data_IF_563493540662
#
_entry.id   IF_563493540662
#
_cell.length_a   1.000
_cell.length_b   1.000
_cell.length_c   1.000
_cell.angle_alpha   90.00
_cell.angle_beta   90.00
_cell.angle_gamma   90.00
#
_symmetry.space_group_name_H-M   'P 1'
#
loop_
_entity.id
_entity.type
_entity.pdbx_description
1 polymer ?
#
# COMPACT_ATOMS: atom_id res chain seq x y z
N UNK A 1 12.43 10.20 -5.50
CA UNK A 1 12.63 9.81 -7.16
C UNK A 1 11.39 10.03 -7.94
N UNK A 2 11.82 9.81 -9.47
CA UNK A 2 10.66 9.76 -10.35
C UNK A 2 10.82 8.04 -10.80
N UNK A 3 12.13 8.00 -10.92
CA UNK A 3 12.63 6.48 -11.63
C UNK A 3 12.96 5.90 -10.35
N UNK A 4 12.84 4.20 -10.46
CA UNK A 4 12.99 2.99 -9.97
C UNK A 4 14.50 3.09 -9.88
N UNK A 5 15.41 2.46 -8.96
CA UNK A 5 16.69 1.94 -8.99
C UNK A 5 17.41 0.57 -8.68
N UNK A 6 17.97 -0.31 -9.45
CA UNK A 6 17.95 -1.65 -8.75
C UNK A 6 19.77 -2.11 -8.34
N UNK A 7 19.89 -1.83 -7.22
CA UNK A 7 20.97 -2.76 -6.91
C UNK A 7 21.19 -4.54 -6.55
N UNK A 8 22.23 -5.07 -7.28
CA UNK A 8 22.47 -6.54 -7.17
C UNK A 8 23.21 -7.07 -6.67
N UNK A 9 24.19 -5.48 -6.02
CA UNK A 9 25.90 -5.68 -5.07
C UNK A 9 25.85 -5.22 -3.92
N UNK A 10 24.32 -5.15 -3.15
CA UNK A 10 24.01 -4.95 -1.80
C UNK A 10 24.37 -3.09 -2.19
N UNK A 11 23.99 -1.99 -2.75
CA UNK A 11 23.86 -0.98 -2.86
C UNK A 11 25.39 -0.28 -3.34
N UNK A 12 26.48 -1.16 -3.58
CA UNK A 12 27.74 -0.64 -3.99
C UNK A 12 27.53 -0.21 -5.54
N UNK A 13 26.63 -0.81 -6.66
CA UNK A 13 26.21 -0.50 -7.90
C UNK A 13 24.61 0.09 -8.19
N UNK A 14 24.31 0.98 -8.48
CA UNK A 14 22.68 0.84 -8.98
C UNK A 14 22.40 1.53 -10.56
N UNK A 15 21.34 0.44 -10.74
CA UNK A 15 21.26 0.83 -12.28
C UNK A 15 19.23 1.40 -12.58
N UNK A 16 19.37 2.33 -13.54
CA UNK A 16 18.25 2.43 -13.27
C UNK A 16 17.19 1.83 -14.37
N UNK A 17 15.93 1.18 -13.95
CA UNK A 17 15.31 0.26 -14.30
C UNK A 17 14.05 1.12 -14.78
N UNK A 18 13.48 2.12 -14.94
CA UNK A 18 12.09 2.30 -15.14
C UNK A 18 12.44 3.81 -15.83
N UNK A 19 11.56 4.28 -16.58
CA UNK A 19 11.24 5.65 -17.24
C UNK A 19 11.02 6.24 -16.03
N UNK A 20 10.53 7.40 -16.50
CA UNK A 20 9.53 8.83 -15.68
C UNK A 20 7.93 7.66 -15.48
N UNK A 21 7.90 7.62 -13.97
CA UNK A 21 6.77 7.07 -13.59
C UNK A 21 6.00 7.98 -13.06
N UNK A 22 6.07 9.14 -13.20
CA UNK A 22 4.86 10.25 -12.76
C UNK A 22 4.19 11.23 -13.89
N UNK A 23 3.17 11.78 -13.62
CA UNK A 23 3.07 12.32 -14.28
C UNK A 23 3.64 13.85 -14.30
N UNK A 24 4.63 13.87 -14.06
CA UNK A 24 4.97 14.97 -13.91
C UNK A 24 4.63 16.59 -13.92
N UNK A 25 3.67 16.47 -13.18
CA UNK A 25 2.73 17.72 -13.11
C UNK A 25 3.51 18.39 -11.79
N UNK A 26 3.77 20.01 -12.12
CA UNK A 26 4.59 20.86 -11.54
C UNK A 26 3.67 22.18 -11.15
N UNK A 27 2.57 21.56 -10.94
CA UNK A 27 1.45 22.70 -10.39
C UNK A 27 1.28 22.80 -8.75
N UNK A 28 2.30 24.02 -8.37
CA UNK A 28 2.22 24.14 -6.96
C UNK A 28 3.03 23.60 -5.52
N UNK A 29 2.46 23.18 -4.40
CA UNK A 29 3.33 22.36 -3.62
C UNK A 29 2.84 20.94 -3.52
N UNK A 30 1.72 20.65 -4.44
CA UNK A 30 1.23 19.39 -4.33
C UNK A 30 0.91 18.67 -5.80
N UNK A 31 0.98 18.13 -6.48
CA UNK A 31 2.29 16.80 -6.19
C UNK A 31 3.65 17.13 -6.36
N UNK A 32 4.39 16.37 -5.58
CA UNK A 32 5.77 16.48 -6.03
C UNK A 32 6.28 15.96 -7.27
N UNK A 33 5.51 15.30 -8.08
CA UNK A 33 5.89 14.25 -8.84
C UNK A 33 7.47 12.91 -8.55
N UNK A 34 6.94 12.30 -7.35
CA UNK A 34 7.34 11.56 -7.03
C UNK A 34 7.33 10.25 -6.99
N UNK A 35 7.90 9.13 -6.75
CA UNK A 35 7.36 7.21 -6.49
C UNK A 35 7.49 7.64 -5.11
N UNK A 36 5.90 7.16 -4.27
CA UNK A 36 5.63 7.39 -2.98
C UNK A 36 6.25 6.03 -2.69
N UNK A 37 5.97 4.49 -3.41
CA UNK A 37 5.96 3.86 -2.96
C UNK A 37 6.40 2.56 -4.23
N UNK A 38 7.10 1.59 -4.07
CA UNK A 38 7.69 0.60 -4.71
C UNK A 38 7.67 -0.66 -3.92
N UNK A 39 6.81 -1.37 -4.54
CA UNK A 39 6.87 -2.76 -4.02
C UNK A 39 7.21 -4.19 -4.87
N UNK A 40 8.00 -5.38 -4.14
CA UNK A 40 8.06 -6.35 -5.01
C UNK A 40 7.29 -7.17 -4.61
N UNK A 41 6.44 -8.10 -5.73
CA UNK A 41 5.39 -9.40 -5.39
C UNK A 41 6.74 -10.40 -4.43
N UNK A 42 5.99 -10.62 -3.51
CA UNK A 42 6.98 -11.77 -2.37
C UNK A 42 6.58 -13.05 -3.14
N UNK A 43 5.74 -13.32 -4.40
CA UNK A 43 6.00 -14.74 -5.40
C UNK A 43 6.65 -14.87 -6.51
N UNK A 44 6.45 -13.49 -7.17
CA UNK A 44 7.30 -13.65 -8.62
C UNK A 44 8.21 -12.42 -8.34
N UNK A 45 9.28 -13.06 -8.53
CA UNK A 45 10.32 -11.98 -8.84
C UNK A 45 10.99 -11.27 -9.92
N UNK A 46 10.95 -9.93 -10.11
CA UNK A 46 10.82 -9.07 -11.22
C UNK A 46 9.60 -8.18 -11.11
N UNK A 47 8.41 -8.91 -10.63
CA UNK A 47 6.75 -8.37 -10.48
C UNK A 47 6.88 -6.80 -9.09
N UNK A 48 7.13 -5.98 -10.31
CA UNK A 48 7.40 -4.66 -9.18
C UNK A 48 6.61 -4.11 -9.62
N UNK A 49 5.53 -3.18 -8.28
CA UNK A 49 4.51 -2.33 -8.55
C UNK A 49 5.12 -1.09 -8.06
N UNK A 50 4.57 -0.09 -8.66
CA UNK A 50 5.45 1.27 -8.68
C UNK A 50 3.89 2.50 -7.96
N UNK A 51 3.89 3.14 -7.22
CA UNK A 51 2.47 4.16 -7.33
C UNK A 51 3.58 5.75 -6.90
N UNK A 52 3.08 6.34 -7.29
CA UNK A 52 3.69 8.21 -7.40
C UNK A 52 2.67 8.85 -6.79
N UNK A 53 2.91 9.63 -5.78
CA UNK A 53 2.11 11.14 -4.95
C UNK A 53 1.06 11.83 -6.14
N UNK A 54 1.61 12.26 -7.14
CA UNK A 54 0.54 12.54 -8.62
C UNK A 54 -0.72 11.59 -8.63
N UNK A 55 -0.49 10.43 -8.30
CA UNK A 55 -1.79 9.39 -8.80
C UNK A 55 -1.29 8.40 -9.90
N UNK A 56 0.00 7.87 -10.27
CA UNK A 56 -0.06 6.78 -11.36
C UNK A 56 0.32 5.92 -10.65
N UNK A 57 0.24 4.95 -11.22
CA UNK A 57 0.11 3.29 -10.53
C UNK A 57 0.90 2.79 -11.79
N UNK A 58 1.63 2.24 -11.65
CA UNK A 58 2.54 1.11 -12.31
C UNK A 58 2.89 -0.62 -12.33
N UNK A 59 2.98 -1.18 -13.45
CA UNK A 59 3.76 -2.75 -12.90
C UNK A 59 4.25 -2.77 -14.16
N UNK A 60 5.71 -3.60 -13.67
CA UNK A 60 6.43 -4.54 -14.34
C UNK A 60 6.90 -5.68 -14.21
N UNK A 61 6.20 -6.61 -14.96
CA UNK A 61 6.47 -8.08 -14.75
C UNK A 61 8.27 -8.93 -15.20
N UNK A 62 8.88 -7.99 -15.77
CA UNK A 62 10.08 -8.37 -16.26
C UNK A 62 10.95 -7.25 -15.90
N UNK A 63 11.11 -7.33 -14.23
CA UNK A 63 12.58 -6.59 -13.70
C UNK A 63 13.04 -5.50 -14.49
N UNK A 64 11.36 -4.46 -14.66
CA UNK A 64 11.60 -2.98 -15.13
C UNK A 64 12.22 -2.66 -16.58
N UNK A 65 12.24 -4.07 -17.16
CA UNK A 65 12.08 -4.21 -18.71
C UNK A 65 10.79 -3.53 -19.85
N UNK A 66 9.83 -3.69 -19.32
CA UNK A 66 8.83 -2.74 -19.43
C UNK A 66 7.77 -2.26 -18.52
N UNK A 67 7.60 -1.36 -18.58
CA UNK A 67 5.94 -0.69 -17.64
C UNK A 67 4.75 -0.70 -18.04
N UNK A 68 3.39 -1.39 -17.36
CA UNK A 68 2.53 -1.06 -17.98
C UNK A 68 1.79 -0.04 -16.96
N UNK A 69 0.97 0.79 -17.03
CA UNK A 69 0.11 1.72 -16.31
C UNK A 69 -1.08 0.95 -15.84
N UNK A 70 -1.35 1.32 -14.59
CA UNK A 70 -2.75 0.62 -14.01
C UNK A 70 -3.57 1.51 -13.30
N UNK A 71 -4.00 2.89 -14.14
CA UNK A 71 -4.50 3.97 -13.50
C UNK A 71 -6.09 3.49 -13.68
N UNK A 72 -6.36 3.00 -14.66
CA UNK A 72 -7.59 2.37 -15.21
C UNK A 72 -8.62 1.97 -13.96
N UNK A 73 -9.89 2.63 -13.66
CA UNK A 73 -10.66 2.54 -12.28
C UNK A 73 -9.95 2.79 -11.24
N UNK A 74 -9.34 3.83 -10.92
CA UNK A 74 -8.55 4.67 -9.91
C UNK A 74 -9.04 5.71 -9.62
N UNK A 75 -8.92 6.53 -8.72
CA UNK A 75 -9.23 7.92 -8.48
C UNK A 75 -7.98 8.35 -8.95
N UNK A 76 -8.56 9.32 -10.05
CA UNK A 76 -7.19 10.37 -10.63
C UNK A 76 -6.53 11.62 -9.85
N UNK A 77 -5.17 11.68 -10.02
CA UNK A 77 -4.69 12.32 -9.00
C UNK A 77 -4.53 12.41 -7.28
N UNK A 78 -4.92 11.32 -7.16
CA UNK A 78 -4.69 10.67 -5.33
C UNK A 78 -3.82 10.50 -5.41
N UNK A 79 -2.82 10.86 -4.48
CA UNK A 79 -1.39 10.17 -3.35
C UNK A 79 -1.55 8.98 -3.38
N UNK A 80 -0.83 7.80 -4.26
CA UNK A 80 -0.83 6.21 -4.04
C UNK A 80 -0.04 6.25 -2.81
N UNK A 81 -0.76 5.95 -1.34
CA UNK A 81 -0.18 5.89 0.05
C UNK A 81 0.37 4.68 0.08
N UNK A 82 0.09 3.30 -0.66
CA UNK A 82 0.51 1.74 -0.17
C UNK A 82 0.04 0.96 -1.48
N UNK A 83 0.39 0.32 -1.29
CA UNK A 83 0.77 -0.76 -2.91
C UNK A 83 1.16 -2.39 -1.88
N UNK A 84 0.59 -3.45 -1.70
CA UNK A 84 0.53 -4.46 -1.14
C UNK A 84 0.48 -5.96 -1.90
N UNK A 85 1.43 -6.26 -2.22
CA UNK A 85 0.98 -7.75 -3.62
C UNK A 85 0.79 -8.54 -2.30
N UNK A 86 0.35 -9.29 -2.42
CA UNK A 86 -0.33 -10.32 -2.01
C UNK A 86 0.78 -11.69 -1.95
N UNK A 87 0.78 -12.30 0.20
CA UNK A 87 1.44 -13.54 -0.34
C UNK A 87 1.40 -14.86 -0.71
N UNK A 88 -0.31 -14.99 -0.90
CA UNK A 88 -0.59 -15.82 -1.62
C UNK A 88 -0.91 -16.67 -2.71
N UNK A 89 -1.49 -15.65 -3.69
CA UNK A 89 -1.82 -15.60 -4.99
C UNK A 89 -0.92 -14.60 -5.71
N UNK A 90 -0.34 -15.20 -6.83
CA UNK A 90 0.22 -14.27 -8.03
C UNK A 90 -0.65 -13.27 -8.31
N UNK A 91 -0.84 -12.05 -9.10
CA UNK A 91 -1.71 -10.94 -9.38
C UNK A 91 -2.77 -10.44 -8.37
N UNK A 92 -2.79 -11.01 -7.37
CA UNK A 92 -3.59 -10.22 -6.13
C UNK A 92 -2.62 -8.78 -5.90
N UNK A 93 -3.20 -8.04 -5.75
CA UNK A 93 -2.59 -6.85 -5.13
C UNK A 93 -3.81 -6.06 -4.42
N UNK A 94 -3.51 -5.60 -3.48
CA UNK A 94 -4.07 -3.76 -2.91
C UNK A 94 -3.33 -2.96 -3.10
N UNK A 95 -4.08 -1.73 -2.99
CA UNK A 95 -4.07 -0.47 -2.58
C UNK A 95 -4.54 0.60 -2.37
N UNK A 96 -3.88 1.63 -1.98
CA UNK A 96 -4.44 2.57 -1.27
C UNK A 96 -4.33 3.87 -1.65
N UNK A 97 -5.47 4.55 -1.94
CA UNK A 97 -4.99 6.23 -2.64
C UNK A 97 -5.44 7.08 -0.96
N UNK A 98 -4.83 8.25 -1.48
CA UNK A 98 -5.02 9.73 -0.42
C UNK A 98 -5.21 10.52 -0.87
N UNK A 99 -6.47 11.11 -0.55
CA UNK A 99 -7.06 12.75 -1.65
C UNK A 99 -7.06 13.98 -0.35
N UNK A 100 -6.29 13.48 0.81
CA UNK A 100 -6.18 14.64 1.94
C UNK A 100 -5.52 15.90 1.61
N UNK A 101 -4.46 16.04 0.73
CA UNK A 101 -4.05 17.19 -0.02
C UNK A 101 -5.26 17.91 -0.72
N UNK A 102 -6.21 17.22 -1.33
CA UNK A 102 -6.92 17.90 -2.11
C UNK A 102 -8.02 18.38 -1.51
N UNK A 103 -8.37 18.17 -0.14
CA UNK A 103 -9.47 18.32 1.20
C UNK A 103 -10.38 17.09 0.96
N UNK A 104 -10.14 15.83 0.47
CA UNK A 104 -11.06 15.12 0.22
C UNK A 104 -10.62 13.89 1.03
N UNK A 105 -11.56 13.24 1.94
CA UNK A 105 -11.38 12.51 2.58
C UNK A 105 -12.17 11.20 2.57
N UNK A 106 -12.29 10.67 1.09
CA UNK A 106 -12.88 9.23 0.88
C UNK A 106 -11.78 8.09 0.91
N UNK A 107 -12.27 7.18 1.59
CA UNK A 107 -11.44 5.92 2.43
C UNK A 107 -11.02 5.01 0.63
N UNK A 108 -10.26 5.33 0.11
CA UNK A 108 -9.86 4.82 -1.41
C UNK A 108 -8.84 3.54 -0.50
N UNK A 109 -9.89 2.26 -0.70
CA UNK A 109 -8.85 0.75 -0.59
C UNK A 109 -9.48 0.01 -1.94
N UNK A 110 -8.72 -1.13 -2.83
CA UNK A 110 -8.96 -0.91 -4.09
C UNK A 110 -8.49 -2.21 -3.98
N UNK A 111 -8.81 -3.81 -4.46
CA UNK A 111 -8.03 -4.91 -4.70
C UNK A 111 -8.03 -4.82 -6.39
N UNK A 112 -6.92 -5.62 -7.07
CA UNK A 112 -6.86 -6.32 -7.98
C UNK A 112 -6.59 -7.71 -8.17
N UNK A 113 -7.21 -8.51 -8.76
CA UNK A 113 -6.65 -9.67 -8.90
C UNK A 113 -6.20 -10.41 -10.44
N UNK A 114 -6.09 -9.61 -10.94
CA UNK A 114 -5.50 -9.63 -12.47
C UNK A 114 -4.11 -8.60 -12.60
N UNK A 115 -3.12 -8.43 -11.69
CA UNK A 115 -2.18 -7.93 -11.65
C UNK A 115 -2.45 -6.06 -11.98
N UNK A 116 -3.34 -5.72 -11.90
CA UNK A 116 -3.85 -4.13 -11.69
C UNK A 116 -4.95 -4.26 -12.72
N UNK A 117 -4.82 -4.56 -13.83
CA UNK A 117 -5.65 -4.21 -14.90
C UNK A 117 -7.14 -3.88 -14.69
N UNK A 118 -7.67 -4.55 -13.53
CA UNK A 118 -8.96 -4.26 -13.25
C UNK A 118 -8.74 -4.27 -11.65
N UNK A 119 -9.82 -2.94 -10.93
CA UNK A 119 -9.81 -2.54 -9.72
C UNK A 119 -11.12 -3.03 -9.31
N UNK A 120 -11.64 -3.05 -7.61
CA UNK A 120 -12.66 -3.66 -7.19
C UNK A 120 -12.42 -2.75 -5.46
N UNK A 121 -13.03 -1.57 -5.44
CA UNK A 121 -13.15 -1.48 -4.15
C UNK A 121 -13.82 -2.08 -2.78
N UNK A 122 -12.68 -1.94 -2.16
CA UNK A 122 -13.01 -2.95 -0.71
C UNK A 122 -13.13 -2.02 0.22
N UNK A 123 -13.59 -1.00 0.01
CA UNK A 123 -14.00 0.16 1.30
C UNK A 123 -15.44 -0.08 1.74
N UNK A 124 -16.15 -1.12 1.73
CA UNK A 124 -17.28 -0.89 1.81
C UNK A 124 -18.33 -0.51 3.12
N UNK A 125 -17.37 -0.55 4.36
CA UNK A 125 -17.72 0.06 5.61
C UNK A 125 -17.06 0.70 6.49
N UNK A 126 -16.22 1.31 5.55
CA UNK A 126 -15.32 2.27 6.30
C UNK A 126 -15.54 3.57 6.71
N UNK A 127 -15.22 4.35 7.81
CA UNK A 127 -15.52 5.59 8.07
C UNK A 127 -15.23 6.43 6.38
N UNK A 128 -15.96 7.75 6.41
CA UNK A 128 -14.76 8.68 5.58
C UNK A 128 -13.53 9.09 6.22
N UNK A 129 -12.43 8.75 4.94
CA UNK A 129 -11.02 9.10 6.25
C UNK A 129 -9.97 8.84 5.13
N UNK A 130 -8.92 9.44 5.86
CA UNK A 130 -7.87 8.99 4.66
C UNK A 130 -7.21 7.72 4.91
N UNK A 131 -6.75 7.20 3.99
CA UNK A 131 -5.98 5.84 4.24
C UNK A 131 -4.54 6.06 3.64
N UNK A 132 -3.53 5.37 4.93
CA UNK A 132 -2.19 5.90 4.72
C UNK A 132 -1.69 4.09 4.03
N UNK A 133 -2.40 3.09 4.59
CA UNK A 133 -1.38 2.12 4.51
C UNK A 133 -2.25 1.02 4.59
N UNK A 134 -2.23 -0.11 3.48
CA UNK A 134 -2.52 -1.73 3.39
C UNK A 134 -1.35 -3.19 3.65
N UNK A 135 -1.57 -3.64 4.34
CA UNK A 135 -0.47 -4.33 4.37
C UNK A 135 -2.05 -6.34 4.90
N UNK A 136 -1.16 -7.23 3.60
CA UNK A 136 -1.58 -8.52 3.93
C UNK A 136 -0.92 -9.17 4.61
N UNK A 137 -1.76 -10.20 6.19
CA UNK A 137 -0.58 -10.97 6.61
C UNK A 137 -0.11 -12.14 6.21
N UNK A 138 1.06 -12.34 6.64
CA UNK A 138 1.78 -13.40 6.00
C UNK A 138 1.35 -14.76 6.19
N UNK A 139 0.77 -15.20 7.35
CA UNK A 139 0.32 -16.53 8.06
C UNK A 139 -1.07 -16.58 7.56
N UNK A 140 -2.22 -15.76 7.78
CA UNK A 140 -3.32 -15.59 7.36
C UNK A 140 -4.05 -15.57 6.12
N UNK A 141 -4.04 -15.92 5.31
CA UNK A 141 -4.96 -15.59 4.25
C UNK A 141 -6.15 -14.89 4.33
N UNK A 142 -6.41 -13.56 3.34
CA UNK A 142 -8.04 -13.01 3.59
C UNK A 142 -7.26 -12.00 5.22
N UNK A 143 -6.75 -12.46 5.91
CA UNK A 143 -6.66 -11.15 6.93
C UNK A 143 -5.59 -10.10 6.56
N UNK A 144 -6.47 -9.01 6.30
CA UNK A 144 -5.83 -7.38 6.25
C UNK A 144 -5.85 -6.20 7.37
N UNK A 145 -4.55 -5.61 7.43
CA UNK A 145 -4.60 -5.03 8.28
C UNK A 145 -4.68 -3.36 7.35
N UNK A 146 -5.06 -2.66 7.82
CA UNK A 146 -5.62 -1.35 7.34
C UNK A 146 -4.99 0.29 8.13
N UNK A 147 -4.35 1.13 8.00
CA UNK A 147 -3.96 1.94 8.86
C UNK A 147 -4.54 3.45 8.21
N UNK A 148 -5.45 3.92 8.89
CA UNK A 148 -6.30 5.50 8.29
C UNK A 148 -5.38 6.68 9.42
N UNK A 149 -6.27 7.57 9.52
CA UNK A 149 -5.97 9.01 10.03
C UNK A 149 -6.39 8.92 11.61
N UNK A 150 -7.31 7.71 11.62
CA UNK A 150 -7.71 7.92 12.94
C UNK A 150 -8.11 6.47 13.31
N UNK A 151 -7.29 5.04 12.93
CA UNK A 151 -6.60 3.84 13.88
C UNK A 151 -5.94 2.54 12.89
N UNK A 152 -6.25 1.57 13.69
CA UNK A 152 -6.17 0.52 12.70
C UNK A 152 -7.30 0.14 12.49
N UNK A 153 -7.62 -0.54 11.40
CA UNK A 153 -8.89 -1.00 10.70
C UNK A 153 -8.05 -3.13 10.40
N UNK A 154 -8.78 -4.08 10.26
CA UNK A 154 -8.64 -5.40 10.99
C UNK A 154 -9.72 -6.08 9.96
N UNK A 155 -9.69 -6.96 8.76
CA UNK A 155 -10.51 -7.60 7.54
C UNK A 155 -10.20 -8.75 8.19
N UNK A 156 -11.12 -9.81 8.38
CA UNK A 156 -11.01 -11.25 8.84
C UNK A 156 -11.29 -11.98 6.96
N UNK A 157 -11.79 -11.13 5.87
CA UNK A 157 -12.24 -11.50 4.86
C UNK A 157 -12.46 -11.07 3.34
N UNK A 158 -10.90 -10.58 3.16
CA UNK A 158 -10.20 -9.87 2.43
C UNK A 158 -10.63 -8.93 1.93
N UNK A 159 -11.47 -8.17 3.02
CA UNK A 159 -11.49 -6.67 2.61
C UNK A 159 -12.97 -6.55 2.53
N UNK A 160 -13.80 -7.58 2.42
CA UNK A 160 -15.39 -7.41 2.32
C UNK A 160 -15.45 -6.91 3.57
N UNK A 161 -15.23 -6.52 4.77
CA UNK A 161 -15.91 -6.09 6.09
C UNK A 161 -14.64 -5.78 6.57
N UNK A 162 -14.74 -3.94 7.51
CA UNK A 162 -13.37 -4.04 8.00
C UNK A 162 -14.00 -3.82 9.70
N UNK A 163 -12.93 -4.06 10.97
CA UNK A 163 -13.25 -3.37 12.32
C UNK A 163 -12.03 -2.47 12.96
N UNK A 164 -13.30 -1.92 13.76
CA UNK A 164 -12.15 -1.05 13.86
C UNK A 164 -10.95 -1.70 14.89
N UNK A 165 -9.49 -2.27 14.92
CA UNK A 165 -9.19 -2.31 16.26
C UNK A 165 -8.70 -1.90 17.42
N UNK A 166 -10.23 -2.52 18.78
CA UNK A 166 -9.80 -1.78 19.70
C UNK A 166 -9.06 -2.41 20.32
N UNK A 167 -7.97 -1.95 20.97
CA UNK A 167 -6.80 -2.44 21.45
C UNK A 167 -5.73 -1.79 22.01
N UNK A 168 -4.31 -2.06 22.32
CA UNK A 168 -3.36 -1.15 22.86
C UNK A 168 -3.28 0.03 21.65
N UNK A 169 -3.89 0.14 20.67
CA UNK A 169 -3.41 1.30 20.15
C UNK A 169 -4.72 2.79 20.07
N UNK A 170 -4.03 3.95 20.58
CA UNK A 170 -4.99 4.85 20.57
C UNK A 170 -5.53 5.25 19.48
N UNK A 171 -6.35 5.84 19.29
CA UNK A 171 -6.92 6.54 18.52
C UNK A 171 -6.06 7.68 17.37
N UNK A 172 -4.96 7.46 16.72
CA UNK A 172 -4.52 8.08 16.26
C UNK A 172 -3.87 7.70 14.39
N UNK A 173 -3.67 8.81 13.80
CA UNK A 173 -3.09 8.43 12.24
C UNK A 173 -1.91 7.15 12.38
N UNK A 174 -2.14 6.48 11.85
CA UNK A 174 -1.22 5.31 11.43
C UNK A 174 -0.82 5.75 9.74
N UNK A 175 0.87 5.42 9.50
CA UNK A 175 1.18 5.56 8.54
C UNK A 175 2.39 4.79 7.91
N UNK A 176 2.78 3.50 8.66
CA UNK A 176 3.67 2.68 7.93
C UNK A 176 2.92 1.67 9.12
N UNK A 177 3.32 0.40 8.63
CA UNK A 177 3.01 -0.92 9.44
C UNK A 177 3.81 -1.79 9.10
N UNK A 178 4.44 -2.93 9.89
CA UNK A 178 5.08 -3.65 9.29
C UNK A 178 4.94 -5.33 9.91
N UNK A 179 4.99 -6.23 9.51
CA UNK A 179 4.76 -7.72 10.74
C UNK A 179 6.33 -8.57 10.99
N UNK A 180 6.59 -8.54 11.64
CA UNK A 180 7.50 -9.18 12.12
C UNK A 180 6.91 -10.80 12.59
N UNK A 181 7.31 -11.41 11.27
CA UNK A 181 6.62 -13.01 11.14
C UNK A 181 7.08 -13.71 12.50
N UNK A 182 8.62 -13.83 12.70
CA UNK A 182 9.15 -14.91 13.99
C UNK A 182 8.49 -14.80 14.88
N UNK A 183 7.94 -13.62 15.26
CA UNK A 183 7.51 -13.51 17.21
C UNK A 183 6.01 -12.45 16.89
N UNK A 184 5.04 -13.27 15.10
CA UNK A 184 3.83 -12.62 15.02
C UNK A 184 3.71 -11.19 15.76
N UNK A 185 4.06 -10.56 15.90
CA UNK A 185 4.31 -8.69 15.91
C UNK A 185 3.32 -8.54 14.67
N UNK A 186 3.12 -6.98 14.86
CA UNK A 186 2.57 -5.87 14.14
C UNK A 186 2.78 -4.50 14.55
N UNK A 187 4.07 -4.05 13.79
CA UNK A 187 4.78 -3.08 14.37
C UNK A 187 4.56 -1.70 14.08
N UNK A 188 3.66 -0.96 14.55
CA UNK A 188 2.60 0.25 13.58
C UNK A 188 3.45 1.83 14.01
N UNK A 189 3.62 1.93 12.95
CA UNK A 189 4.04 3.75 12.77
C UNK A 189 3.28 4.75 12.68
N UNK A 190 2.98 5.50 14.22
CA UNK A 190 1.85 6.63 14.18
C UNK A 190 2.40 8.28 13.91
N UNK A 191 2.09 8.76 13.71
CA UNK A 191 2.06 9.90 13.29
C UNK A 191 2.16 11.27 14.92
N UNK A 192 3.51 11.17 14.98
CA UNK A 192 3.64 11.97 16.33
C UNK A 192 3.83 11.50 17.71
N UNK A 193 2.83 9.80 17.79
CA UNK A 193 2.43 9.18 19.12
C UNK A 193 3.23 7.96 18.96
N UNK A 194 4.58 7.87 18.83
CA UNK A 194 4.95 6.58 19.12
C UNK A 194 5.06 5.25 17.96
N UNK A 195 5.70 4.38 18.00
CA UNK A 195 5.17 3.11 17.74
C UNK A 195 4.70 2.14 18.54
N UNK A 196 3.66 1.39 17.89
CA UNK A 196 3.38 0.29 18.91
C UNK A 196 3.37 -0.61 18.16
N UNK A 197 3.28 -2.08 19.26
CA UNK A 197 3.84 -3.11 18.79
C UNK A 197 2.43 -4.21 19.76
N UNK A 198 1.73 -4.96 18.65
CA UNK A 198 0.64 -5.41 18.96
C UNK A 198 0.94 -7.11 18.04
N UNK A 199 0.85 -7.93 19.60
CA UNK A 199 1.01 -9.65 19.40
C UNK A 199 -0.30 -9.58 18.20
N UNK A 200 0.04 -10.62 17.55
CA UNK A 200 -1.13 -11.18 16.30
C UNK A 200 -1.64 -12.86 17.20
N UNK A 201 -1.14 -13.29 17.74
CA UNK A 201 -1.23 -14.33 18.23
C UNK A 201 -2.99 -14.41 18.76
N UNK A 202 -3.22 -13.35 19.36
CA UNK A 202 -4.88 -13.31 19.95
C UNK A 202 -5.75 -13.44 18.67
N UNK A 203 -5.06 -12.55 17.60
CA UNK A 203 -6.03 -12.41 15.86
C UNK A 203 -6.08 -13.99 15.06
N UNK A 204 -5.12 -14.34 15.52
CA UNK A 204 -4.90 -15.92 14.64
C UNK A 204 -5.29 -17.30 15.15
N UNK A 205 -6.02 -16.68 15.86
CA UNK A 205 -7.15 -17.86 16.98
C UNK A 205 -8.26 -17.56 16.45
N UNK A 206 -8.76 -16.70 15.79
CA UNK A 206 -10.31 -16.22 14.85
C UNK A 206 -10.12 -17.15 13.99
#
# INVERSE_FOLDING_TARGET
SQYVYQSLDQGNTWTTISPDLTKNQKSGNVPFATLSVVEESPLEFGTLYAGSDDGNVWVTRNNGGSWTSLNAGLPQDRWVSSISPSNYKEGLVYITLNGYRYDEFTSYVYKSEDYGKTWTSIASNLPNESVNIIIEDPKMPNLLYLGTDHGLFVSLDAGKNWNLFQGQIPNVAIYDMVIQERENHLIVGTHGRSVYVVDLKPIHKW
#
